data_IF_207897137201
#
_entry.id   IF_207897137201
#
_cell.length_a   1.000
_cell.length_b   1.000
_cell.length_c   1.000
_cell.angle_alpha   90.00
_cell.angle_beta   90.00
_cell.angle_gamma   90.00
#
_symmetry.space_group_name_H-M   'P 1'
#
loop_
_entity.id
_entity.type
_entity.pdbx_description
1 polymer ?
#
# COMPACT_ATOMS: atom_id res chain seq x y z
N UNK A 1 -9.90 25.60 11.13
CA UNK A 1 -10.69 24.76 11.85
C UNK A 1 -10.62 24.63 13.36
N UNK A 2 -11.79 25.09 13.78
CA UNK A 2 -12.03 24.96 15.38
C UNK A 2 -11.68 23.36 15.57
N UNK A 3 -11.30 23.11 16.67
CA UNK A 3 -10.84 21.78 17.41
C UNK A 3 -11.87 21.07 17.46
N UNK A 4 -13.48 21.64 17.57
CA UNK A 4 -14.86 21.27 17.29
C UNK A 4 -15.08 20.50 15.82
N UNK A 5 -14.28 21.21 15.45
CA UNK A 5 -14.91 20.77 13.71
C UNK A 5 -13.65 19.66 13.45
N UNK A 6 -12.72 19.60 13.90
CA UNK A 6 -11.89 18.36 14.19
C UNK A 6 -11.58 17.15 14.46
N UNK A 7 -12.82 17.42 15.81
CA UNK A 7 -13.01 15.72 16.18
C UNK A 7 -14.21 15.44 15.45
N UNK A 8 -15.30 16.41 15.20
CA UNK A 8 -16.57 16.02 14.45
C UNK A 8 -15.66 15.36 13.24
N UNK A 9 -14.89 15.59 12.33
CA UNK A 9 -14.20 15.35 11.14
C UNK A 9 -13.69 13.47 11.44
N UNK A 10 -13.37 13.94 12.44
CA UNK A 10 -12.47 12.58 12.59
C UNK A 10 -13.50 11.35 13.45
N UNK A 11 -14.34 12.15 14.44
CA UNK A 11 -15.48 10.85 14.91
C UNK A 11 -16.74 10.36 13.88
N UNK A 12 -16.72 11.17 12.63
CA UNK A 12 -17.84 10.87 11.35
C UNK A 12 -16.83 10.08 10.56
N UNK A 13 -15.76 9.99 10.38
CA UNK A 13 -14.42 9.38 8.76
C UNK A 13 -14.66 8.08 9.95
N UNK A 14 -14.32 7.99 11.20
CA UNK A 14 -13.75 6.93 12.33
C UNK A 14 -15.32 5.93 11.56
N UNK A 15 -16.13 6.49 12.02
CA UNK A 15 -17.61 5.65 11.86
C UNK A 15 -17.98 5.42 10.78
N UNK A 16 -17.26 6.05 9.52
CA UNK A 16 -17.73 5.71 8.48
C UNK A 16 -17.16 4.65 7.86
N UNK A 17 -15.86 4.87 8.45
CA UNK A 17 -14.53 3.39 8.11
C UNK A 17 -15.03 2.38 8.16
N UNK A 18 -15.07 2.54 10.14
CA UNK A 18 -15.85 1.10 10.86
C UNK A 18 -17.14 0.44 10.26
N UNK A 19 -18.00 1.70 9.89
CA UNK A 19 -19.46 1.25 8.89
C UNK A 19 -19.25 0.20 7.81
N UNK A 20 -18.66 1.00 6.97
CA UNK A 20 -18.26 0.14 5.74
C UNK A 20 -17.40 -1.33 5.86
N UNK A 21 -16.94 -1.44 6.56
CA UNK A 21 -15.78 -2.40 7.15
C UNK A 21 -16.56 -3.70 8.18
N UNK A 22 -17.78 -3.36 8.87
CA UNK A 22 -18.34 -3.97 9.45
C UNK A 22 -20.12 -4.52 8.74
N UNK A 23 -20.38 -3.42 7.82
CA UNK A 23 -21.57 -3.94 6.95
C UNK A 23 -21.30 -5.41 6.41
N UNK A 24 -20.43 -5.28 5.14
CA UNK A 24 -20.59 -6.37 4.95
C UNK A 24 -20.07 -7.98 5.79
N UNK A 25 -19.62 -7.76 6.89
CA UNK A 25 -19.61 -8.82 7.82
C UNK A 25 -21.06 -8.83 8.41
N UNK A 26 -21.76 -7.95 8.69
CA UNK A 26 -23.09 -8.15 9.83
C UNK A 26 -24.28 -8.64 8.61
N UNK A 27 -23.89 -8.34 7.49
CA UNK A 27 -25.36 -8.37 6.17
C UNK A 27 -24.83 -9.90 5.69
N UNK A 28 -23.95 -10.33 5.86
CA UNK A 28 -23.81 -11.95 5.55
C UNK A 28 -23.53 -12.67 6.99
N UNK A 29 -23.82 -12.29 8.03
CA UNK A 29 -23.45 -12.94 9.49
C UNK A 29 -24.61 -14.08 10.08
N UNK A 30 -25.79 -13.74 8.96
CA UNK A 30 -26.51 -14.53 8.63
C UNK A 30 -27.02 -15.77 7.98
N UNK A 31 -25.62 -15.84 6.83
CA UNK A 31 -25.66 -16.82 6.19
C UNK A 31 -23.99 -17.41 5.78
N UNK A 32 -23.45 -17.68 7.05
CA UNK A 32 -22.19 -17.65 7.23
C UNK A 32 -21.61 -18.54 7.19
N UNK A 33 -22.85 -19.89 7.30
CA UNK A 33 -22.53 -21.43 7.55
C UNK A 33 -22.45 -21.74 5.90
N UNK A 34 -22.10 -20.86 4.66
CA UNK A 34 -22.23 -21.45 3.31
C UNK A 34 -20.74 -21.70 2.61
N UNK A 35 -20.68 -22.63 2.39
CA UNK A 35 -19.16 -23.11 2.03
C UNK A 35 -18.04 -21.99 1.01
N UNK A 36 -18.84 -21.48 0.23
CA UNK A 36 -18.03 -20.09 -0.29
C UNK A 36 -17.56 -19.14 0.29
N UNK A 37 -18.38 -18.34 1.40
CA UNK A 37 -18.16 -17.29 1.93
C UNK A 37 -16.97 -17.90 2.98
N UNK A 38 -16.78 -18.84 3.56
CA UNK A 38 -15.74 -19.23 4.13
C UNK A 38 -14.30 -19.91 3.29
N UNK A 39 -14.37 -20.02 2.08
CA UNK A 39 -13.19 -19.92 1.19
C UNK A 39 -12.74 -18.30 0.62
N UNK A 40 -13.70 -17.25 0.10
CA UNK A 40 -13.62 -16.62 -0.05
C UNK A 40 -12.85 -15.44 1.04
N UNK A 41 -13.18 -15.83 2.39
CA UNK A 41 -12.50 -15.24 3.61
C UNK A 41 -11.31 -15.57 3.53
N UNK A 42 -10.39 -17.05 3.04
CA UNK A 42 -9.63 -17.32 3.23
C UNK A 42 -8.65 -16.65 2.12
N UNK A 43 -9.14 -16.27 0.90
CA UNK A 43 -8.79 -15.61 -0.12
C UNK A 43 -8.50 -14.19 0.03
N UNK A 44 -9.25 -13.55 0.66
CA UNK A 44 -9.17 -12.26 0.99
C UNK A 44 -8.19 -11.35 1.64
N UNK A 45 -7.63 -12.10 2.66
CA UNK A 45 -6.06 -11.47 3.02
C UNK A 45 -5.23 -11.27 1.73
N UNK A 46 -5.01 -12.84 1.25
CA UNK A 46 -4.08 -12.78 0.20
C UNK A 46 -4.36 -12.12 -1.22
N UNK A 47 -5.78 -11.24 -1.40
CA UNK A 47 -5.79 -10.18 -2.51
C UNK A 47 -5.95 -8.80 -1.74
N UNK A 48 -6.07 -8.79 -0.98
CA UNK A 48 -5.83 -7.63 -0.11
C UNK A 48 -4.29 -7.14 0.03
N UNK A 49 -3.25 -8.13 0.04
CA UNK A 49 -1.57 -7.78 -0.02
C UNK A 49 -1.61 -7.89 -1.48
N UNK A 50 -2.44 -8.25 -2.67
CA UNK A 50 -1.80 -8.04 -3.99
C UNK A 50 -2.18 -6.96 -3.96
N UNK A 51 -3.33 -6.80 -4.03
CA UNK A 51 -4.13 -5.48 -4.34
C UNK A 51 -3.20 -3.93 -3.32
N UNK A 52 -2.91 -4.19 -2.21
CA UNK A 52 -1.83 -2.79 -1.69
C UNK A 52 -0.36 -2.96 -2.36
N UNK A 53 0.35 -3.96 -2.91
CA UNK A 53 1.44 -4.02 -3.90
C UNK A 53 1.36 -3.01 -4.56
N UNK A 54 0.12 -3.69 -5.75
CA UNK A 54 -0.18 -2.92 -6.51
C UNK A 54 -0.58 -1.72 -6.67
N UNK A 55 -1.52 -0.97 -5.68
CA UNK A 55 -1.59 -0.01 -5.22
C UNK A 55 -0.20 1.17 -4.89
N UNK A 56 0.90 0.72 -4.22
CA UNK A 56 2.15 0.97 -3.82
C UNK A 56 3.00 0.78 -4.76
N UNK A 57 3.05 0.07 -5.62
CA UNK A 57 3.94 0.00 -7.18
C UNK A 57 2.88 1.76 -8.13
N UNK A 58 1.77 1.49 -8.33
CA UNK A 58 1.41 2.43 -8.76
C UNK A 58 1.39 3.43 -8.18
N UNK A 59 1.34 4.35 -7.08
CA UNK A 59 1.91 4.85 -6.09
C UNK A 59 3.28 5.99 -7.02
N UNK A 60 4.45 4.64 -7.24
CA UNK A 60 5.38 5.34 -7.63
C UNK A 60 6.20 6.03 -8.58
N UNK A 61 4.64 6.22 -9.40
CA UNK A 61 4.42 6.62 -10.64
C UNK A 61 5.46 6.14 -11.89
N UNK A 62 5.16 4.82 -12.60
CA UNK A 62 6.23 4.77 -13.17
C UNK A 62 6.24 5.15 -14.48
N UNK A 63 7.29 5.44 -14.95
CA UNK A 63 7.32 6.30 -16.67
C UNK A 63 6.23 4.91 -17.40
N UNK A 64 5.63 6.16 -18.34
CA UNK A 64 4.43 5.83 -19.07
C UNK A 64 5.21 4.65 -20.41
N UNK A 65 4.32 3.70 -20.44
CA UNK A 65 5.29 2.34 -21.11
C UNK A 65 4.56 2.46 -22.60
N UNK A 66 3.49 3.48 -22.68
CA UNK A 66 2.36 3.77 -23.97
C UNK A 66 3.77 3.89 -25.25
N UNK A 67 4.18 4.61 -25.10
CA UNK A 67 5.44 5.11 -26.34
C UNK A 67 6.57 4.37 -26.48
N UNK A 68 6.65 3.16 -27.13
CA UNK A 68 7.56 2.15 -27.17
C UNK A 68 9.01 2.96 -28.10
N UNK A 69 8.93 4.41 -28.53
CA UNK A 69 10.28 4.67 -28.81
C UNK A 69 10.50 5.47 -27.49
N UNK A 70 10.71 6.20 -26.69
CA UNK A 70 11.16 6.86 -25.91
C UNK A 70 11.20 5.77 -24.30
N UNK A 71 10.61 4.34 -24.32
CA UNK A 71 10.85 3.87 -23.01
C UNK A 71 12.37 3.66 -22.20
N UNK A 72 12.94 3.42 -23.44
CA UNK A 72 14.42 3.82 -22.48
C UNK A 72 15.05 4.67 -22.22
N UNK A 73 14.80 5.71 -22.30
CA UNK A 73 14.91 7.48 -21.95
C UNK A 73 14.21 7.55 -20.85
N UNK A 74 12.71 7.38 -20.75
CA UNK A 74 12.20 7.68 -19.85
C UNK A 74 12.65 6.70 -18.49
N UNK A 75 12.54 4.95 -18.66
CA UNK A 75 13.15 4.51 -17.46
C UNK A 75 14.58 5.28 -16.82
N UNK A 76 15.41 5.65 -18.08
CA UNK A 76 16.76 5.98 -17.49
C UNK A 76 17.02 7.32 -16.45
N UNK A 77 16.08 8.14 -17.35
CA UNK A 77 15.73 9.64 -16.27
C UNK A 77 14.98 8.93 -14.95
N UNK A 78 14.46 8.68 -15.07
CA UNK A 78 13.33 7.70 -13.90
C UNK A 78 14.22 7.15 -12.75
N UNK A 79 15.10 6.80 -13.03
CA UNK A 79 16.47 5.78 -12.55
C UNK A 79 17.21 7.01 -11.92
N UNK A 80 17.67 7.78 -12.38
CA UNK A 80 18.78 9.13 -12.23
C UNK A 80 18.03 9.60 -11.05
N UNK A 81 16.43 9.95 -10.99
CA UNK A 81 16.11 10.50 -10.24
C UNK A 81 16.47 10.17 -9.17
N UNK A 82 16.21 11.25 -8.07
CA UNK A 82 16.98 11.18 -6.50
C UNK A 82 15.54 9.81 -5.73
N UNK A 83 14.44 10.79 -6.36
CA UNK A 83 13.01 9.58 -5.75
C UNK A 83 13.02 8.32 -6.37
N UNK A 84 12.86 8.00 -7.70
CA UNK A 84 12.96 7.28 -8.39
C UNK A 84 13.74 5.66 -7.77
N UNK A 85 15.09 6.61 -7.66
CA UNK A 85 16.03 5.69 -7.03
C UNK A 85 15.99 4.96 -5.76
N UNK A 86 15.14 6.28 -4.65
CA UNK A 86 15.28 5.91 -3.14
C UNK A 86 13.93 4.25 -2.84
N UNK A 87 12.81 5.14 -3.97
CA UNK A 87 11.77 4.05 -3.70
C UNK A 87 12.25 2.41 -4.35
N UNK A 88 13.16 2.13 -5.54
CA UNK A 88 13.47 0.91 -5.99
C UNK A 88 14.12 0.28 -4.44
N UNK A 89 15.09 1.34 -4.01
CA UNK A 89 15.88 0.39 -2.44
C UNK A 89 14.71 0.39 -1.97
N UNK A 90 14.20 0.92 -1.49
CA UNK A 90 13.08 0.76 -0.26
C UNK A 90 12.31 -0.36 -0.88
N UNK A 91 11.53 -0.93 -2.03
CA UNK A 91 11.24 -1.84 -2.35
C UNK A 91 11.26 -3.27 -2.50
N UNK A 92 13.09 -3.13 -2.81
CA UNK A 92 13.55 -4.18 -3.14
C UNK A 92 14.27 -4.66 -1.81
N UNK A 93 14.08 -3.51 -0.62
CA UNK A 93 14.72 -4.03 0.90
C UNK A 93 13.47 -4.64 1.50
N UNK A 94 12.23 -3.73 1.55
CA UNK A 94 10.85 -4.76 1.53
C UNK A 94 10.78 -6.06 1.41
N UNK A 95 10.93 -6.15 0.23
CA UNK A 95 10.46 -7.75 -0.93
C UNK A 95 11.66 -8.54 -0.33
N UNK A 96 13.09 -8.57 0.06
CA UNK A 96 14.10 -8.78 0.53
C UNK A 96 13.86 -9.85 1.89
N UNK A 97 14.05 -8.31 2.77
CA UNK A 97 12.89 -8.85 4.21
C UNK A 97 12.15 -9.88 4.15
N UNK A 98 10.91 -9.06 3.32
CA UNK A 98 9.79 -10.29 3.38
C UNK A 98 10.10 -11.72 3.06
N UNK A 99 11.13 -11.96 2.39
CA UNK A 99 11.18 -13.00 2.12
C UNK A 99 12.17 -13.70 3.18
N UNK A 100 13.09 -13.12 3.59
CA UNK A 100 13.79 -14.05 4.76
C UNK A 100 13.02 -14.07 6.19
N UNK A 101 12.55 -12.61 6.45
CA UNK A 101 11.96 -13.05 7.73
C UNK A 101 10.79 -13.26 7.90
N UNK A 102 9.84 -13.62 6.84
CA UNK A 102 8.42 -13.32 6.81
C UNK A 102 7.51 -12.96 7.55
N UNK A 103 7.53 -11.63 8.02
CA UNK A 103 7.53 -10.68 9.48
C UNK A 103 6.82 -9.63 8.56
N UNK A 104 5.80 -9.47 8.32
CA UNK A 104 5.45 -8.27 8.23
C UNK A 104 5.44 -6.64 8.67
N UNK A 105 5.23 -7.07 10.19
CA UNK A 105 5.46 -5.76 10.85
C UNK A 105 7.20 -5.37 10.76
N UNK A 106 8.09 -6.43 10.63
CA UNK A 106 9.17 -5.59 10.30
C UNK A 106 9.57 -5.06 9.23
N UNK A 107 9.03 -5.75 8.37
CA UNK A 107 8.99 -5.30 6.58
C UNK A 107 8.51 -3.40 6.40
N UNK A 108 7.05 -3.43 7.33
CA UNK A 108 6.44 -2.20 7.32
C UNK A 108 7.58 -1.34 7.75
N UNK A 109 8.06 -1.20 9.16
CA UNK A 109 8.78 -0.61 9.64
C UNK A 109 9.72 -0.10 9.30
N UNK A 110 11.07 -0.81 8.44
CA UNK A 110 12.16 -0.67 7.58
C UNK A 110 11.87 -0.19 6.41
N UNK A 111 10.69 -1.16 5.79
CA UNK A 111 10.49 0.12 4.44
C UNK A 111 10.16 1.52 4.62
N UNK A 112 9.20 1.57 5.70
CA UNK A 112 9.40 2.72 5.94
C UNK A 112 10.23 4.31 6.35
N UNK A 113 11.00 3.29 7.52
CA UNK A 113 11.86 4.16 7.75
C UNK A 113 13.08 4.26 7.05
N UNK A 114 13.28 3.02 6.13
CA UNK A 114 14.32 3.35 5.20
C UNK A 114 14.06 4.19 3.86
N UNK A 115 12.73 4.46 3.51
CA UNK A 115 12.07 6.18 2.50
C UNK A 115 12.15 7.24 3.53
N UNK A 116 11.89 7.10 4.44
CA UNK A 116 11.93 8.30 5.20
C UNK A 116 13.03 8.86 5.25
N UNK A 117 14.07 7.85 5.76
CA UNK A 117 15.22 8.10 6.19
C UNK A 117 16.04 8.53 4.75
N UNK A 118 15.98 8.13 3.67
CA UNK A 118 16.31 8.40 2.00
C UNK A 118 15.56 9.98 1.84
N UNK A 119 14.01 10.00 1.69
CA UNK A 119 13.68 11.32 1.74
C UNK A 119 14.48 12.48 2.88
N UNK A 120 14.62 12.24 3.95
CA UNK A 120 14.84 13.01 4.64
C UNK A 120 16.33 13.48 4.91
N UNK A 121 17.65 12.69 4.16
CA UNK A 121 18.85 12.97 4.29
C UNK A 121 19.44 13.37 2.53
N UNK A 122 19.18 13.29 1.59
CA UNK A 122 18.81 14.40 0.23
C UNK A 122 18.39 13.49 -0.70
N UNK A 123 17.12 13.54 -0.92
CA UNK A 123 16.45 12.98 -2.03
C UNK A 123 15.46 14.34 -2.46
N UNK A 124 15.66 15.62 -1.61
CA UNK A 124 15.99 16.66 -2.33
C UNK A 124 17.26 18.02 -1.80
#
# INVERSE_FOLDING_TARGET
MTTLQALLLIAVSAGATFATRALPFVFLSRHSAHPLILHMGRYLPAIVMVVLIIVSLSAMQLPDMSESVYRISAWRSWLESAEGAGMLVAAICVAGLHLWRRNALLSIAVGTGLYMAWLQLGGV
#
